data_IF_724996026135
#
_entry.id   IF_724996026135
#
_cell.length_a   1.000
_cell.length_b   1.000
_cell.length_c   1.000
_cell.angle_alpha   90.00
_cell.angle_beta   90.00
_cell.angle_gamma   90.00
#
_symmetry.space_group_name_H-M   'P 1'
#
loop_
_entity.id
_entity.type
_entity.pdbx_description
1 polymer ?
#
# COMPACT_ATOMS: atom_id res chain seq x y z
N UNK A 1 -10.81 -16.29 22.48
CA UNK A 1 -9.85 -16.21 22.89
C UNK A 1 -8.77 -17.76 22.02
N UNK A 2 -8.36 -17.06 20.99
CA UNK A 2 -7.72 -18.09 19.93
C UNK A 2 -6.41 -17.88 20.13
N UNK A 3 -5.51 -18.32 20.72
CA UNK A 3 -3.68 -18.47 20.42
C UNK A 3 -3.24 -18.13 19.52
N UNK A 4 -2.88 -16.76 19.19
CA UNK A 4 -2.15 -17.15 18.10
C UNK A 4 -1.04 -17.57 18.43
N UNK A 5 -0.62 -18.96 17.83
CA UNK A 5 0.34 -19.61 17.37
C UNK A 5 1.50 -18.95 17.27
N UNK A 6 2.57 -19.84 17.62
CA UNK A 6 3.84 -19.37 17.59
C UNK A 6 4.56 -18.86 16.04
N UNK A 7 4.24 -18.99 15.47
CA UNK A 7 4.65 -19.17 13.74
C UNK A 7 3.82 -18.19 12.96
N UNK A 8 2.99 -17.32 13.59
CA UNK A 8 2.87 -15.60 13.19
C UNK A 8 3.90 -14.97 12.42
N UNK A 9 4.39 -14.81 11.25
CA UNK A 9 4.99 -14.42 10.14
C UNK A 9 5.12 -12.59 10.10
N UNK A 10 6.09 -12.09 10.83
CA UNK A 10 5.90 -10.60 10.31
C UNK A 10 5.17 -10.06 9.25
N UNK A 11 4.77 -8.89 9.55
CA UNK A 11 3.96 -7.88 8.16
C UNK A 11 4.31 -6.50 8.66
N UNK A 12 4.57 -6.09 7.69
CA UNK A 12 4.38 -4.29 7.28
C UNK A 12 3.90 -3.75 6.48
N UNK A 13 3.17 -2.51 7.17
CA UNK A 13 1.69 -1.79 6.60
C UNK A 13 2.76 -0.42 6.51
N UNK A 14 3.06 -0.26 5.33
CA UNK A 14 4.04 1.11 4.50
C UNK A 14 2.98 2.09 4.26
N UNK A 15 3.13 3.09 4.96
CA UNK A 15 2.42 4.03 5.24
C UNK A 15 1.06 4.18 5.10
N UNK A 16 0.85 3.82 6.33
CA UNK A 16 -0.56 2.84 7.09
C UNK A 16 -1.84 4.22 7.11
N UNK A 17 -1.19 5.52 7.27
CA UNK A 17 -2.35 6.16 7.08
C UNK A 17 -3.56 6.19 8.10
N UNK A 18 -4.69 5.58 7.90
CA UNK A 18 -5.74 5.39 8.69
C UNK A 18 -5.73 4.25 9.58
N UNK A 19 -5.03 3.35 8.90
CA UNK A 19 -4.72 2.00 9.73
C UNK A 19 -5.63 0.45 9.09
N UNK A 20 -6.20 1.16 8.00
CA UNK A 20 -7.00 -0.12 7.77
C UNK A 20 -6.62 -1.00 7.22
N UNK A 21 -5.51 -1.49 6.32
CA UNK A 21 -4.66 -2.39 5.92
C UNK A 21 -4.51 -3.15 7.01
N UNK A 22 -3.66 -2.71 7.83
CA UNK A 22 -3.52 -3.10 9.50
C UNK A 22 -4.84 -3.85 9.94
N UNK A 23 -5.35 -2.79 10.33
CA UNK A 23 -7.00 -3.77 10.55
C UNK A 23 -7.45 -4.80 10.37
N UNK A 24 -7.36 -4.83 8.87
CA UNK A 24 -7.98 -5.41 7.89
C UNK A 24 -6.88 -7.00 8.13
N UNK A 25 -5.75 -7.01 7.90
CA UNK A 25 -4.91 -8.00 7.83
C UNK A 25 -4.95 -8.48 9.96
N UNK A 26 -4.98 -7.96 10.54
CA UNK A 26 -5.22 -8.29 12.02
C UNK A 26 -5.97 -8.76 12.53
N UNK A 27 -7.94 -8.49 12.13
CA UNK A 27 -8.77 -9.62 11.76
C UNK A 27 -8.46 -10.65 11.14
N UNK A 28 -7.81 -11.05 10.25
CA UNK A 28 -7.50 -12.08 9.85
C UNK A 28 -6.75 -12.80 10.06
N UNK A 29 -6.02 -12.84 11.25
CA UNK A 29 -5.11 -13.39 12.21
C UNK A 29 -3.27 -12.86 11.72
N UNK A 30 -2.93 -12.10 10.63
CA UNK A 30 -1.98 -12.07 10.54
C UNK A 30 -1.26 -11.02 11.12
N UNK A 31 0.17 -11.24 11.36
CA UNK A 31 1.01 -10.13 12.32
C UNK A 31 2.16 -11.00 13.31
N UNK A 32 2.84 -10.75 14.03
CA UNK A 32 2.80 -9.63 14.43
C UNK A 32 3.38 -8.15 13.18
N UNK A 33 2.49 -7.14 13.16
CA UNK A 33 2.02 -6.27 12.32
C UNK A 33 3.03 -4.94 12.87
N UNK A 34 3.71 -4.22 12.12
CA UNK A 34 4.93 -3.05 12.57
C UNK A 34 3.71 -2.07 11.18
N UNK A 35 3.44 -1.12 11.63
CA UNK A 35 2.72 -0.21 10.64
C UNK A 35 3.24 1.44 10.69
N UNK A 36 3.63 1.68 9.75
CA UNK A 36 4.38 2.70 9.59
C UNK A 36 4.28 4.37 8.36
N UNK A 37 4.28 5.10 9.27
CA UNK A 37 3.77 6.49 8.65
C UNK A 37 4.71 7.79 9.34
N UNK A 38 5.19 8.95 8.23
CA UNK A 38 5.67 9.82 8.23
C UNK A 38 4.94 10.90 9.11
N UNK A 39 3.50 11.00 8.92
CA UNK A 39 3.02 11.85 9.87
C UNK A 39 1.95 11.71 10.73
N UNK A 40 2.79 12.07 12.01
CA UNK A 40 1.70 12.08 13.22
C UNK A 40 0.40 11.80 13.74
N UNK A 41 0.10 13.09 12.83
CA UNK A 41 -2.02 12.33 12.61
C UNK A 41 -2.50 11.36 12.02
N UNK A 42 -1.57 10.99 10.75
CA UNK A 42 -1.72 9.51 10.21
C UNK A 42 -2.00 8.32 11.19
N UNK A 43 -0.67 8.26 12.23
CA UNK A 43 -0.49 7.22 13.51
C UNK A 43 -1.60 7.55 14.43
N UNK A 44 -1.71 9.15 14.68
CA UNK A 44 -2.88 9.41 15.78
C UNK A 44 -4.37 8.03 15.33
N UNK A 45 -4.53 9.02 13.85
CA UNK A 45 -5.81 8.29 13.38
C UNK A 45 -5.73 6.51 13.20
N UNK A 46 -4.71 6.63 12.82
CA UNK A 46 -4.73 4.60 12.64
C UNK A 46 -4.67 4.00 14.34
N UNK A 47 -4.39 5.18 15.52
CA UNK A 47 -4.30 4.57 16.25
C UNK A 47 -5.95 4.40 16.97
N UNK A 48 -6.86 5.33 16.91
CA UNK A 48 -8.03 5.80 17.35
C UNK A 48 -8.47 4.41 16.43
N UNK A 49 -8.34 4.27 15.22
CA UNK A 49 -9.05 3.12 13.96
C UNK A 49 -9.10 1.48 14.72
N UNK A 50 -7.20 1.33 15.17
CA UNK A 50 -7.12 0.07 15.63
C UNK A 50 -7.91 -0.13 17.08
N UNK A 51 -7.74 0.60 17.78
CA UNK A 51 -8.85 0.62 18.93
C UNK A 51 -9.97 0.33 18.67
N UNK A 52 -10.86 1.23 18.12
CA UNK A 52 -12.29 1.04 17.96
C UNK A 52 -12.73 -0.17 17.65
N UNK A 53 -11.54 -0.65 16.45
CA UNK A 53 -11.85 -2.07 15.83
C UNK A 53 -11.32 -3.48 16.95
N UNK A 54 -10.45 -3.04 18.02
CA UNK A 54 -10.21 -3.80 18.98
C UNK A 54 -8.93 -4.73 18.73
N UNK A 55 -8.23 -4.42 17.76
CA UNK A 55 -6.92 -4.78 17.30
C UNK A 55 -5.32 -4.39 17.51
N UNK A 56 -5.38 -2.88 18.58
CA UNK A 56 -4.50 -2.39 18.37
C UNK A 56 -3.37 -2.91 19.45
N UNK A 57 -3.82 -4.38 20.30
CA UNK A 57 -2.55 -5.21 20.91
C UNK A 57 -1.62 -5.98 19.84
N UNK A 58 -2.17 -5.86 18.31
CA UNK A 58 -1.97 -6.90 17.42
C UNK A 58 -1.11 -5.47 16.02
N UNK A 59 -1.02 -4.31 16.35
CA UNK A 59 -0.13 -3.53 15.54
C UNK A 59 0.79 -3.06 16.42
N UNK A 60 1.61 -3.06 16.10
CA UNK A 60 2.73 -1.71 16.18
C UNK A 60 2.93 -0.28 15.36
N UNK A 61 2.32 0.86 15.93
CA UNK A 61 2.70 2.22 14.89
C UNK A 61 3.74 2.67 15.34
N UNK A 62 4.84 2.83 14.15
CA UNK A 62 6.19 3.57 13.81
C UNK A 62 6.03 4.26 13.19
N UNK A 63 6.80 5.86 13.66
CA UNK A 63 7.21 7.19 12.68
C UNK A 63 8.10 6.63 12.12
N UNK A 64 8.22 6.54 10.73
CA UNK A 64 9.24 6.34 10.25
C UNK A 64 9.46 6.56 9.19
N UNK A 65 10.09 6.95 8.07
CA UNK A 65 10.38 7.19 6.58
C UNK A 65 9.93 5.84 6.00
N UNK A 66 9.06 5.00 5.04
CA UNK A 66 8.22 3.73 4.82
C UNK A 66 9.09 2.74 5.65
N UNK A 67 10.02 1.87 5.68
CA UNK A 67 10.33 0.85 6.14
C UNK A 67 10.76 0.57 7.90
N UNK A 68 10.12 -0.32 8.19
CA UNK A 68 10.85 -0.09 9.62
C UNK A 68 12.06 -1.01 10.04
N UNK A 69 12.99 -0.94 10.54
CA UNK A 69 14.01 -2.07 11.07
C UNK A 69 13.67 -3.51 10.54
N UNK A 70 14.25 -4.45 9.97
CA UNK A 70 13.89 -6.09 10.08
C UNK A 70 13.57 -6.37 8.52
N UNK A 71 13.30 -7.80 8.54
CA UNK A 71 12.42 -8.05 7.50
C UNK A 71 11.02 -8.48 7.82
N UNK A 72 9.79 -8.81 6.78
CA UNK A 72 8.93 -9.08 7.09
C UNK A 72 8.68 -10.09 5.94
N UNK A 73 7.38 -11.02 6.26
CA UNK A 73 6.84 -12.23 4.95
C UNK A 73 6.29 -11.57 4.17
N UNK A 74 5.16 -10.37 4.99
CA UNK A 74 4.22 -9.89 4.13
C UNK A 74 4.80 -8.45 4.09
N UNK A 75 4.87 -7.76 3.35
CA UNK A 75 4.70 -6.34 3.09
C UNK A 75 3.82 -5.59 2.09
N UNK A 76 3.09 -4.51 2.92
CA UNK A 76 1.65 -3.91 2.32
C UNK A 76 1.87 -2.69 2.20
N UNK A 77 1.42 -2.01 0.84
CA UNK A 77 1.37 -0.64 0.48
C UNK A 77 0.59 -0.29 -0.27
N UNK A 78 -0.31 0.73 -0.16
CA UNK A 78 -1.30 1.56 -0.62
C UNK A 78 -1.04 2.79 -0.93
N UNK A 79 0.26 3.16 -2.09
CA UNK A 79 0.72 4.56 -1.97
C UNK A 79 -0.14 5.50 -2.66
N UNK A 80 -0.50 6.79 -2.52
CA UNK A 80 -1.15 7.36 -3.61
C UNK A 80 -0.95 7.38 -5.18
N UNK A 81 -1.97 7.63 -5.72
CA UNK A 81 -2.38 6.57 -7.02
C UNK A 81 -1.68 7.57 -8.35
N UNK A 82 -1.81 8.94 -7.84
CA UNK A 82 -1.55 9.66 -8.81
C UNK A 82 -0.10 10.77 -8.84
N UNK A 83 0.94 10.72 -9.96
CA UNK A 83 2.26 11.38 -9.32
C UNK A 83 1.94 12.82 -10.04
N UNK A 84 1.06 13.53 -8.94
CA UNK A 84 1.14 14.88 -9.22
C UNK A 84 1.22 15.66 -7.72
N UNK A 85 1.32 16.76 -7.88
CA UNK A 85 1.08 17.69 -6.48
C UNK A 85 -0.28 17.89 -5.87
N UNK A 86 -0.08 17.51 -4.66
CA UNK A 86 -1.16 18.09 -3.90
C UNK A 86 -1.33 19.41 -3.60
N UNK A 87 -2.24 20.07 -3.50
CA UNK A 87 -2.97 21.22 -3.15
C UNK A 87 -3.23 21.69 -2.06
N UNK A 88 -3.68 20.17 -1.12
CA UNK A 88 -4.02 20.27 0.00
C UNK A 88 -3.79 19.07 1.14
N UNK A 89 -3.75 18.61 2.39
CA UNK A 89 -3.31 17.77 2.79
C UNK A 89 -4.42 17.15 2.93
N UNK A 90 -5.28 16.52 2.23
CA UNK A 90 -6.59 15.93 2.26
C UNK A 90 -6.29 14.85 0.90
N UNK A 91 -5.33 15.98 -0.11
CA UNK A 91 -4.99 15.60 -1.51
C UNK A 91 -3.85 14.54 -1.73
N UNK A 92 -2.99 14.89 -0.96
CA UNK A 92 -1.75 13.70 -0.31
C UNK A 92 -2.18 12.11 -0.47
N UNK A 93 -3.49 12.12 -0.26
CA UNK A 93 -3.51 10.47 -0.22
C UNK A 93 -4.36 10.14 -1.65
N UNK A 94 -3.95 10.95 -2.50
CA UNK A 94 -3.87 10.93 -3.89
C UNK A 94 -2.85 11.51 -4.90
N UNK A 95 -2.57 12.04 -4.33
CA UNK A 95 -1.52 12.73 -4.64
C UNK A 95 0.35 12.54 -4.68
N UNK A 96 0.64 11.69 -5.62
CA UNK A 96 2.60 11.21 -5.03
C UNK A 96 3.46 11.74 -6.09
N UNK A 97 4.29 13.01 -5.52
CA UNK A 97 4.68 13.80 -6.03
C UNK A 97 6.04 13.03 -6.69
N UNK A 98 6.26 13.08 -7.92
CA UNK A 98 7.37 12.36 -8.41
C UNK A 98 7.23 10.90 -8.20
N UNK A 99 6.21 10.13 -7.66
CA UNK A 99 6.13 8.84 -7.26
C UNK A 99 7.24 8.33 -6.15
N UNK A 100 7.59 9.24 -5.39
CA UNK A 100 8.17 9.13 -4.12
C UNK A 100 7.86 7.66 -3.38
N UNK A 101 6.70 7.81 -2.81
CA UNK A 101 6.44 6.72 -1.91
C UNK A 101 6.67 5.23 -3.07
N UNK A 102 5.84 5.58 -3.73
CA UNK A 102 5.71 3.93 -5.02
C UNK A 102 7.07 3.78 -5.14
N UNK A 103 8.02 4.65 -6.00
CA UNK A 103 9.66 4.04 -5.68
C UNK A 103 10.33 3.82 -4.75
N UNK A 104 10.15 4.70 -3.82
CA UNK A 104 10.26 4.07 -2.31
C UNK A 104 10.43 2.44 -1.64
N UNK A 105 8.86 2.41 -1.68
CA UNK A 105 8.52 1.18 -1.73
C UNK A 105 8.87 -0.07 -2.91
N UNK A 106 9.09 0.32 -4.07
CA UNK A 106 9.70 -0.94 -4.89
C UNK A 106 11.29 -1.10 -4.40
N UNK A 107 12.12 0.12 -4.58
CA UNK A 107 13.63 0.02 -4.10
C UNK A 107 13.72 -0.62 -2.81
N UNK A 108 12.95 -0.08 -1.85
CA UNK A 108 13.33 -1.10 -0.11
C UNK A 108 12.71 -2.27 -0.25
N UNK A 109 11.60 -2.77 -1.06
CA UNK A 109 10.94 -3.97 -0.81
C UNK A 109 11.76 -5.08 -0.81
N UNK A 110 13.12 -5.30 -1.60
CA UNK A 110 14.04 -6.53 -1.79
C UNK A 110 14.89 -6.54 -0.56
N UNK A 111 15.06 -5.38 -0.03
CA UNK A 111 15.58 -5.75 1.06
C UNK A 111 15.06 -5.89 2.50
N UNK A 112 13.57 -5.77 2.38
CA UNK A 112 12.86 -6.18 3.66
C UNK A 112 12.17 -7.64 3.33
N UNK A 113 12.26 -7.71 2.42
CA UNK A 113 11.36 -9.41 2.37
C UNK A 113 12.49 -10.57 2.81
N UNK A 114 11.62 -11.44 3.97
CA UNK A 114 12.05 -12.50 4.22
C UNK A 114 12.00 -13.75 2.91
N UNK A 115 13.09 -14.64 3.20
CA UNK A 115 12.65 -15.94 1.87
C UNK A 115 11.25 -16.18 1.61
N UNK A 116 11.12 -16.06 0.69
CA UNK A 116 9.30 -16.58 0.28
C UNK A 116 8.56 -15.71 0.44
N UNK A 117 8.97 -14.60 1.28
CA UNK A 117 7.87 -13.76 1.42
C UNK A 117 7.40 -12.87 0.21
N UNK A 118 6.39 -11.70 0.30
CA UNK A 118 5.82 -11.09 -0.83
C UNK A 118 5.77 -9.28 -0.28
N UNK A 119 5.80 -9.02 -1.27
CA UNK A 119 5.21 -7.15 -1.34
C UNK A 119 3.61 -7.14 -1.92
N UNK A 120 2.82 -7.05 -1.53
CA UNK A 120 1.83 -5.99 -2.05
C UNK A 120 1.37 -4.83 -2.12
N UNK A 121 0.93 -4.44 -3.06
CA UNK A 121 0.89 -3.38 -3.70
C UNK A 121 -0.76 -2.99 -3.97
N UNK A 122 -1.23 -1.91 -3.83
CA UNK A 122 -2.10 -1.59 -4.22
C UNK A 122 -2.03 -0.40 -5.10
N UNK A 123 -2.49 -0.56 -6.32
CA UNK A 123 -2.42 0.99 -7.33
C UNK A 123 -3.39 0.34 -8.06
N UNK A 124 -3.84 1.96 -8.34
CA UNK A 124 -4.89 2.14 -9.44
C UNK A 124 -4.04 2.62 -10.86
N UNK A 125 -4.91 2.27 -12.08
CA UNK A 125 -4.13 2.98 -13.67
C UNK A 125 -4.59 3.96 -13.97
N UNK A 126 -5.51 4.67 -13.27
CA UNK A 126 -6.20 5.93 -13.70
C UNK A 126 -4.11 7.01 -14.03
N UNK A 127 -3.40 6.71 -13.76
CA UNK A 127 -2.24 7.33 -13.59
C UNK A 127 -1.56 7.13 -15.27
N UNK A 128 -2.19 5.70 -15.60
CA UNK A 128 -1.88 5.06 -17.13
C UNK A 128 -2.90 5.75 -18.00
N UNK A 129 -3.94 5.56 -17.92
CA UNK A 129 -5.37 6.76 -18.48
C UNK A 129 -5.44 7.80 -18.70
N UNK A 130 -4.61 8.64 -17.69
CA UNK A 130 -4.25 10.18 -17.73
C UNK A 130 -2.71 10.54 -18.51
N UNK A 131 -2.23 9.51 -18.76
CA UNK A 131 -0.56 9.21 -19.68
C UNK A 131 -0.04 9.98 -18.97
N UNK A 132 0.15 9.81 -17.51
CA UNK A 132 1.32 10.55 -16.80
C UNK A 132 2.35 9.46 -16.09
N UNK A 133 1.81 7.69 -16.50
CA UNK A 133 3.12 6.97 -16.11
C UNK A 133 1.85 5.41 -16.48
N UNK A 134 3.30 4.97 -17.56
CA UNK A 134 3.08 3.85 -18.10
C UNK A 134 2.71 2.34 -17.24
N UNK A 135 1.76 1.54 -17.76
CA UNK A 135 2.41 0.09 -17.36
C UNK A 135 3.88 -0.19 -17.52
N UNK A 136 4.06 0.02 -18.47
CA UNK A 136 5.68 -0.58 -18.77
C UNK A 136 6.68 0.03 -18.43
N UNK A 137 6.16 1.16 -17.73
CA UNK A 137 7.14 2.12 -16.75
C UNK A 137 7.44 1.69 -15.21
N UNK A 138 5.96 1.00 -14.80
CA UNK A 138 5.61 0.69 -13.30
C UNK A 138 6.20 -0.82 -13.67
N UNK A 139 6.42 -1.80 -14.72
CA UNK A 139 7.07 -3.04 -14.72
C UNK A 139 8.82 -2.60 -14.70
N UNK A 140 9.31 -1.86 -15.57
CA UNK A 140 10.25 -1.44 -15.34
C UNK A 140 10.70 -1.28 -13.96
N UNK A 141 10.37 -0.15 -13.62
CA UNK A 141 10.48 -0.11 -11.86
C UNK A 141 10.77 -1.42 -11.14
N UNK A 142 9.66 -2.19 -11.25
CA UNK A 142 9.85 -3.32 -10.39
C UNK A 142 11.03 -3.90 -10.80
N UNK A 143 10.71 -4.70 -11.56
CA UNK A 143 12.58 -4.98 -12.79
C UNK A 143 13.79 -4.69 -12.32
N UNK A 144 13.86 -3.35 -12.31
CA UNK A 144 14.74 -2.44 -11.26
C UNK A 144 15.18 -2.53 -10.00
N UNK A 145 14.29 -2.96 -9.17
CA UNK A 145 14.25 -2.82 -7.93
C UNK A 145 14.49 -4.42 -7.54
N UNK A 146 14.67 -4.82 -8.50
CA UNK A 146 15.23 -6.52 -8.02
C UNK A 146 13.96 -7.51 -8.10
N UNK A 147 12.38 -7.49 -8.05
CA UNK A 147 11.76 -7.36 -7.78
C UNK A 147 10.86 -8.68 -9.62
N UNK A 148 10.07 -9.10 -9.36
CA UNK A 148 8.92 -9.89 -9.99
C UNK A 148 7.50 -9.73 -9.51
N UNK A 149 6.57 -9.74 -10.72
CA UNK A 149 4.99 -9.65 -10.79
C UNK A 149 4.52 -11.49 -10.56
N UNK A 150 4.50 -11.79 -9.24
CA UNK A 150 3.90 -13.33 -9.01
C UNK A 150 2.29 -13.17 -9.49
N UNK A 151 1.77 -11.69 -9.63
CA UNK A 151 0.20 -11.99 -9.73
C UNK A 151 -0.61 -10.63 -9.63
N UNK A 152 -1.60 -10.48 -10.24
CA UNK A 152 -2.11 -9.46 -10.09
C UNK A 152 -3.99 -9.63 -10.14
N UNK A 153 -4.56 -8.77 -9.07
CA UNK A 153 -5.73 -9.12 -8.77
C UNK A 153 -6.47 -7.36 -9.10
N UNK A 154 -7.51 -7.89 -9.80
CA UNK A 154 -8.18 -6.50 -10.47
C UNK A 154 -9.42 -6.35 -9.66
N UNK A 155 -9.89 -5.01 -9.07
CA UNK A 155 -11.28 -4.77 -8.63
C UNK A 155 -11.64 -3.82 -9.41
N UNK A 156 -12.79 -3.88 -9.82
CA UNK A 156 -13.46 -2.16 -10.48
C UNK A 156 -14.36 -1.47 -9.71
N UNK A 157 -13.55 0.10 -9.59
CA UNK A 157 -14.88 0.83 -9.02
C UNK A 157 -16.43 0.51 -8.60
N UNK A 158 -16.64 0.62 -6.99
CA UNK A 158 -18.38 0.53 -6.81
C UNK A 158 -18.95 2.09 -6.51
N UNK A 159 -18.15 2.58 -6.84
CA UNK A 159 -18.13 4.18 -6.08
C UNK A 159 -18.90 4.95 -6.64
N UNK A 160 -19.54 6.47 -5.96
CA UNK A 160 -20.65 6.92 -6.75
C UNK A 160 -19.80 8.35 -7.54
N UNK A 161 -18.51 8.70 -7.10
CA UNK A 161 -17.57 9.04 -8.15
C UNK A 161 -17.08 8.66 -9.43
N UNK A 162 -16.80 7.51 -9.61
CA UNK A 162 -16.84 7.20 -11.10
C UNK A 162 -18.24 7.13 -11.86
N UNK A 163 -19.79 7.72 -11.01
CA UNK A 163 -20.92 7.82 -11.84
C UNK A 163 -20.90 9.36 -11.63
N UNK A 164 -20.26 10.25 -11.15
CA UNK A 164 -20.71 11.48 -11.57
C UNK A 164 -19.94 12.09 -12.65
N UNK A 165 -20.97 12.32 -13.47
CA UNK A 165 -20.93 12.89 -15.24
C UNK A 165 -20.08 14.76 -15.32
N UNK A 166 -20.25 14.91 -13.82
CA UNK A 166 -19.25 16.31 -13.88
C UNK A 166 -18.08 16.54 -13.21
N UNK A 167 -17.74 15.23 -13.19
CA UNK A 167 -15.67 15.29 -12.48
C UNK A 167 -15.22 15.35 -13.72
N UNK A 168 -14.37 16.44 -14.13
CA UNK A 168 -13.51 16.02 -15.24
C UNK A 168 -12.77 15.18 -15.10
N UNK A 169 -12.47 14.34 -14.37
CA UNK A 169 -11.81 12.80 -14.56
C UNK A 169 -12.82 11.72 -15.02
N UNK A 170 -14.31 11.84 -14.97
CA UNK A 170 -14.99 11.41 -15.07
C UNK A 170 -15.38 9.76 -16.03
N UNK A 171 -14.47 10.22 -17.11
CA UNK A 171 -14.40 9.00 -17.83
C UNK A 171 -12.93 7.94 -17.58
N UNK A 172 -11.91 8.29 -16.97
CA UNK A 172 -10.61 8.08 -16.09
C UNK A 172 -11.50 6.96 -15.27
N UNK A 173 -12.31 7.97 -13.99
CA UNK A 173 -12.80 7.22 -13.22
C UNK A 173 -13.61 6.08 -13.27
N UNK A 174 -14.29 6.31 -14.08
CA UNK A 174 -15.33 5.19 -14.37
C UNK A 174 -14.86 4.19 -15.10
N UNK A 175 -13.70 4.29 -15.62
CA UNK A 175 -12.86 3.28 -16.68
C UNK A 175 -12.07 2.63 -15.27
N UNK A 176 -11.25 3.49 -14.38
CA UNK A 176 -10.25 3.29 -13.33
C UNK A 176 -10.84 1.32 -12.66
N UNK A 177 -9.33 1.08 -12.79
CA UNK A 177 -9.15 -0.52 -12.23
C UNK A 177 -8.20 -0.58 -11.01
N UNK A 178 -8.34 -0.62 -10.01
CA UNK A 178 -7.70 -0.53 -8.62
C UNK A 178 -7.31 -1.95 -8.68
N UNK A 179 -5.75 -2.38 -8.76
CA UNK A 179 -4.82 -3.65 -8.73
C UNK A 179 -4.40 -4.53 -7.46
N UNK A 180 -4.66 -4.73 -6.96
CA UNK A 180 -3.61 -5.52 -5.77
C UNK A 180 -2.75 -6.60 -6.59
N UNK A 181 -1.25 -5.67 -6.71
CA UNK A 181 -0.19 -6.47 -7.05
C UNK A 181 0.84 -7.40 -6.38
N UNK A 182 1.13 -8.78 -6.34
CA UNK A 182 1.88 -9.63 -5.75
C UNK A 182 3.24 -9.33 -6.32
N UNK A 183 4.23 -9.17 -4.99
CA UNK A 183 5.67 -8.62 -5.77
C UNK A 183 6.33 -10.32 -5.19
N UNK A 184 7.44 -10.54 -5.50
CA UNK A 184 8.11 -11.31 -4.99
C UNK A 184 9.98 -10.85 -5.37
N UNK A 185 10.96 -11.52 -4.61
CA UNK A 185 12.11 -11.16 -5.41
C UNK A 185 12.33 -12.10 -6.51
N UNK A 186 12.66 -11.27 -7.71
CA UNK A 186 13.34 -11.81 -8.35
C UNK A 186 14.40 -13.21 -8.23
N UNK A 187 14.12 -14.20 -9.25
CA UNK A 187 15.44 -15.19 -9.21
C UNK A 187 16.33 -14.53 -9.76
N UNK A 188 17.90 -14.89 -9.66
CA UNK A 188 19.16 -14.53 -10.09
C UNK A 188 18.97 -15.03 -11.31
#
# INVERSE_FOLDING_TARGET
>A
PGQAGANAQPVFDIGTGTGVLSAVLARRGAGPITATDMDPRALACARENLTQVGVSERVTLLQTDLFPPGKAWLVVCNPPWLPARASSPVERAVYDEGSRMLQGYLNGLAAHLLPGGEGWLILSDLAEHLGLRSRAELLGWIAQAGLQVLGRLDAKPRHSKASNANDPLHSARSAEVTSLWRLGLAVP
#
